data_IF_486201056784
#
_entry.id   IF_486201056784
#
_cell.length_a   1.000
_cell.length_b   1.000
_cell.length_c   1.000
_cell.angle_alpha   90.00
_cell.angle_beta   90.00
_cell.angle_gamma   90.00
#
_symmetry.space_group_name_H-M   'P 1'
#
loop_
_entity.id
_entity.type
_entity.pdbx_description
1 polymer ?
#
# COMPACT_ATOMS: atom_id res chain seq x y z
N UNK A 1 0.30 7.06 57.87
CA UNK A 1 1.56 6.88 57.10
C UNK A 1 1.59 8.27 57.15
N UNK A 2 2.72 9.11 57.75
CA UNK A 2 3.90 10.22 58.12
C UNK A 2 4.53 10.37 56.87
N UNK A 3 4.19 11.75 56.37
CA UNK A 3 4.81 12.30 54.68
C UNK A 3 6.45 12.66 55.56
N UNK A 4 7.88 11.83 54.69
CA UNK A 4 8.34 12.41 55.38
C UNK A 4 9.10 13.77 54.65
N UNK A 5 8.37 14.23 53.65
CA UNK A 5 8.48 15.58 52.82
C UNK A 5 7.86 15.89 51.38
N UNK A 6 7.90 16.68 51.15
CA UNK A 6 7.73 17.42 50.01
C UNK A 6 8.57 17.86 48.60
N UNK A 7 8.40 17.40 47.55
CA UNK A 7 9.14 18.13 46.58
C UNK A 7 8.16 18.23 45.26
N UNK A 8 9.04 20.04 45.10
CA UNK A 8 8.15 20.29 43.97
C UNK A 8 8.83 19.98 42.40
N UNK A 9 7.93 19.38 41.71
CA UNK A 9 8.45 19.00 40.24
C UNK A 9 8.43 20.28 39.16
N UNK A 10 9.55 20.66 38.96
CA UNK A 10 9.89 21.30 37.85
C UNK A 10 8.83 21.41 36.74
N UNK A 11 8.18 22.72 36.52
CA UNK A 11 7.51 22.69 35.09
C UNK A 11 7.81 22.51 34.05
N UNK A 12 9.51 22.12 33.57
CA UNK A 12 10.05 21.87 32.40
C UNK A 12 10.21 20.49 32.91
N UNK A 13 9.87 19.64 33.59
CA UNK A 13 10.01 18.20 33.52
C UNK A 13 9.70 17.82 32.97
N UNK A 14 10.63 16.56 32.03
CA UNK A 14 9.97 15.82 31.11
C UNK A 14 10.65 14.28 31.14
N UNK A 15 9.31 13.39 31.77
CA UNK A 15 9.51 11.85 31.87
C UNK A 15 10.47 11.38 31.35
N UNK A 16 10.63 11.68 29.85
CA UNK A 16 11.23 10.59 28.77
C UNK A 16 12.73 11.42 28.56
N UNK A 17 12.97 12.13 29.33
CA UNK A 17 14.26 13.12 29.66
C UNK A 17 15.47 11.97 30.64
N UNK A 18 16.70 11.39 30.26
CA UNK A 18 17.01 10.53 31.31
C UNK A 18 17.59 11.86 32.40
N UNK A 19 18.06 12.89 31.77
CA UNK A 19 18.96 13.69 32.42
C UNK A 19 17.63 14.22 33.59
N UNK A 20 16.71 14.66 33.39
CA UNK A 20 15.47 15.39 34.11
C UNK A 20 14.79 14.28 35.31
N UNK A 21 15.25 13.38 34.99
CA UNK A 21 14.70 11.73 35.74
C UNK A 21 16.05 12.08 36.76
N UNK A 22 17.07 11.97 36.56
CA UNK A 22 18.32 12.21 37.59
C UNK A 22 18.27 13.30 38.62
N UNK A 23 17.79 14.38 38.14
CA UNK A 23 17.95 15.81 38.96
C UNK A 23 16.80 15.46 39.78
N UNK A 24 15.43 15.18 39.20
CA UNK A 24 14.29 14.84 40.72
C UNK A 24 14.35 14.13 41.23
N UNK A 25 15.74 12.76 40.92
CA UNK A 25 15.87 11.86 42.05
C UNK A 25 16.55 12.36 42.92
N UNK A 26 17.59 13.22 42.31
CA UNK A 26 18.74 14.31 43.37
C UNK A 26 18.17 14.79 44.32
N UNK A 27 16.95 15.47 44.06
CA UNK A 27 15.81 16.19 44.55
C UNK A 27 15.64 15.38 45.76
N UNK A 28 14.73 14.78 45.74
CA UNK A 28 14.25 13.82 46.51
C UNK A 28 15.20 13.33 47.50
N UNK A 29 16.56 12.57 47.32
CA UNK A 29 16.88 12.44 48.10
C UNK A 29 17.35 13.57 49.23
N UNK A 30 18.00 14.67 49.22
CA UNK A 30 18.07 15.65 49.80
C UNK A 30 16.76 15.99 50.42
N UNK A 31 15.37 15.76 50.20
CA UNK A 31 14.38 16.09 51.24
C UNK A 31 14.35 15.23 52.15
N UNK A 32 14.76 13.81 51.58
CA UNK A 32 14.61 12.74 52.27
C UNK A 32 15.62 12.63 53.71
N UNK A 33 16.88 13.61 53.26
CA UNK A 33 17.92 13.60 53.85
C UNK A 33 18.25 12.19 54.21
N UNK A 34 19.67 12.24 55.61
CA UNK A 34 19.65 10.91 56.05
C UNK A 34 18.65 9.90 57.07
N UNK A 35 17.59 10.61 56.82
CA UNK A 35 16.83 9.60 57.01
C UNK A 35 16.88 8.18 56.09
N UNK A 36 17.65 7.33 57.55
CA UNK A 36 17.89 6.10 56.91
C UNK A 36 16.43 4.99 56.52
N UNK A 37 16.36 5.21 55.20
CA UNK A 37 15.92 4.70 54.27
C UNK A 37 16.72 3.33 54.47
N UNK A 38 16.69 2.25 55.40
CA UNK A 38 17.42 0.88 55.76
C UNK A 38 17.80 0.41 54.69
N UNK A 39 19.46 0.55 54.65
CA UNK A 39 19.67 -0.19 53.07
C UNK A 39 18.74 -1.20 53.10
N UNK A 40 18.02 -1.77 52.09
CA UNK A 40 17.68 -3.06 52.08
C UNK A 40 18.64 -3.81 51.47
N UNK A 41 19.56 -4.51 52.38
CA UNK A 41 20.30 -5.68 52.33
C UNK A 41 19.43 -6.45 50.68
N UNK A 42 19.69 -6.16 49.94
CA UNK A 42 19.17 -7.28 48.86
C UNK A 42 19.72 -8.42 49.62
N UNK A 43 19.14 -8.77 50.86
CA UNK A 43 18.53 -10.24 50.74
C UNK A 43 18.79 -10.99 49.34
N UNK A 44 19.42 -11.51 49.05
CA UNK A 44 19.59 -12.18 47.99
C UNK A 44 18.59 -13.55 48.00
N UNK A 45 17.46 -13.31 47.71
CA UNK A 45 16.23 -13.99 47.28
C UNK A 45 16.68 -15.73 47.57
N UNK A 46 16.35 -16.36 49.23
CA UNK A 46 17.17 -17.86 48.63
C UNK A 46 17.19 -18.88 47.88
N UNK A 47 16.04 -17.83 46.60
CA UNK A 47 15.76 -18.71 46.20
C UNK A 47 16.87 -18.53 44.46
N UNK A 48 16.80 -17.69 44.67
CA UNK A 48 18.68 -17.01 43.64
C UNK A 48 20.13 -18.45 43.98
N UNK A 49 19.62 -18.32 45.35
CA UNK A 49 21.55 -18.59 45.88
C UNK A 49 20.70 -20.62 45.82
N UNK A 50 19.44 -20.82 45.77
CA UNK A 50 19.47 -21.88 45.00
C UNK A 50 19.81 -22.24 44.12
N UNK A 51 18.79 -21.83 43.18
CA UNK A 51 18.87 -22.01 41.77
C UNK A 51 20.51 -21.78 40.89
N UNK A 52 21.70 -20.63 42.09
CA UNK A 52 23.20 -20.52 41.87
C UNK A 52 23.89 -21.82 42.20
N UNK A 53 23.21 -22.56 43.26
CA UNK A 53 23.97 -24.37 43.67
C UNK A 53 23.41 -24.93 42.36
N UNK A 54 22.19 -25.23 42.06
CA UNK A 54 22.26 -25.97 41.20
C UNK A 54 22.40 -26.05 39.53
N UNK A 55 23.58 -24.56 38.91
CA UNK A 55 23.64 -24.37 38.36
C UNK A 55 25.46 -24.41 38.12
N UNK A 56 25.87 -24.09 39.48
CA UNK A 56 27.47 -24.73 39.43
C UNK A 56 27.36 -25.93 39.83
N UNK A 57 26.21 -26.88 40.59
CA UNK A 57 26.59 -28.49 40.58
C UNK A 57 26.50 -29.34 38.77
N UNK A 58 25.47 -28.80 38.21
CA UNK A 58 25.37 -29.11 37.09
C UNK A 58 26.89 -28.42 35.95
N UNK A 59 27.52 -27.36 35.81
CA UNK A 59 28.41 -27.09 35.06
C UNK A 59 29.60 -28.13 36.23
N UNK A 60 29.84 -28.71 37.44
CA UNK A 60 30.23 -29.62 37.93
C UNK A 60 30.51 -30.60 37.35
N UNK A 61 29.26 -31.06 36.92
CA UNK A 61 28.59 -32.53 36.34
C UNK A 61 28.91 -32.38 34.89
N UNK A 62 29.25 -31.40 34.01
CA UNK A 62 29.39 -31.45 32.58
C UNK A 62 30.63 -31.91 32.46
N UNK A 63 30.27 -33.03 31.24
CA UNK A 63 31.42 -34.10 30.80
C UNK A 63 33.05 -33.51 30.59
N UNK A 64 32.77 -31.83 30.00
CA UNK A 64 33.73 -31.17 29.88
C UNK A 64 34.20 -29.99 31.01
N UNK A 65 33.64 -30.23 32.15
CA UNK A 65 34.69 -29.38 33.41
C UNK A 65 35.64 -29.51 33.69
N UNK A 66 36.31 -30.85 33.30
CA UNK A 66 37.67 -31.12 34.09
C UNK A 66 38.68 -30.94 32.24
N UNK A 67 38.36 -31.05 31.30
CA UNK A 67 38.87 -31.11 30.07
C UNK A 67 39.83 -30.08 29.76
N UNK A 68 41.16 -30.67 29.41
CA UNK A 68 42.24 -29.85 29.25
C UNK A 68 42.54 -28.33 27.66
N UNK A 69 40.60 -29.68 26.52
CA UNK A 69 40.48 -28.99 25.78
C UNK A 69 39.19 -28.33 25.88
N UNK A 70 38.67 -27.66 26.89
CA UNK A 70 37.33 -27.05 27.30
C UNK A 70 37.03 -26.08 26.49
N UNK A 71 38.14 -24.70 26.34
CA UNK A 71 37.88 -23.73 25.40
C UNK A 71 37.96 -24.29 23.99
N UNK A 72 38.77 -25.16 23.62
CA UNK A 72 38.47 -25.45 22.18
C UNK A 72 37.32 -26.04 21.64
N UNK A 73 36.56 -27.11 22.92
CA UNK A 73 35.43 -27.47 22.21
C UNK A 73 34.20 -26.17 22.38
N UNK A 74 34.29 -25.22 23.36
CA UNK A 74 33.39 -23.88 23.83
C UNK A 74 33.20 -22.72 22.79
N UNK A 75 34.86 -23.06 22.15
CA UNK A 75 34.66 -22.26 20.80
C UNK A 75 33.88 -22.52 19.57
N UNK A 76 34.22 -23.87 19.21
CA UNK A 76 33.35 -24.48 18.52
C UNK A 76 32.08 -24.88 18.24
N UNK A 77 31.56 -24.97 19.34
CA UNK A 77 30.23 -25.08 20.18
C UNK A 77 29.55 -23.76 19.79
N UNK A 78 30.65 -22.80 20.01
CA UNK A 78 29.69 -21.28 19.87
C UNK A 78 29.45 -21.38 18.56
N UNK A 79 30.46 -21.27 17.38
CA UNK A 79 30.77 -21.48 16.08
C UNK A 79 29.31 -21.71 15.58
N UNK A 80 29.61 -23.39 15.92
CA UNK A 80 27.84 -24.17 15.29
C UNK A 80 26.67 -23.64 16.04
N UNK A 81 26.34 -22.91 17.11
CA UNK A 81 25.54 -22.42 17.38
C UNK A 81 25.17 -20.94 16.38
N UNK A 82 26.64 -19.96 16.42
CA UNK A 82 25.84 -18.79 15.53
C UNK A 82 25.80 -19.56 14.07
N UNK A 83 26.68 -20.48 13.77
CA UNK A 83 25.83 -21.01 12.10
C UNK A 83 24.57 -21.59 11.76
N UNK A 84 23.91 -21.94 13.24
CA UNK A 84 23.21 -22.89 13.31
C UNK A 84 21.84 -21.59 13.13
N UNK A 85 22.04 -20.67 14.13
CA UNK A 85 21.60 -19.39 14.46
C UNK A 85 20.93 -18.48 12.58
N UNK A 86 22.06 -18.75 12.41
CA UNK A 86 22.20 -17.87 11.00
C UNK A 86 21.67 -18.64 10.18
N UNK A 87 21.97 -20.22 9.73
CA UNK A 87 20.59 -21.21 8.87
C UNK A 87 19.41 -20.82 9.35
N UNK A 88 19.28 -20.85 10.70
CA UNK A 88 17.28 -20.33 10.64
C UNK A 88 16.74 -19.18 10.37
N UNK A 89 17.71 -17.94 10.60
CA UNK A 89 17.38 -16.86 10.15
C UNK A 89 17.55 -16.80 8.26
N UNK A 90 18.06 -17.74 7.99
CA UNK A 90 17.98 -17.81 6.42
C UNK A 90 16.62 -17.97 5.96
N UNK A 91 16.38 -19.64 6.27
CA UNK A 91 15.12 -20.95 6.73
C UNK A 91 13.75 -19.51 6.53
N UNK A 92 14.08 -19.17 7.33
CA UNK A 92 12.94 -18.34 7.96
C UNK A 92 12.71 -17.14 6.83
N UNK A 93 14.06 -16.38 6.41
CA UNK A 93 13.63 -15.16 5.47
C UNK A 93 13.51 -15.66 3.73
N UNK A 94 13.88 -17.32 3.70
CA UNK A 94 13.52 -17.57 2.27
C UNK A 94 11.95 -18.14 2.56
N UNK A 95 11.15 -18.50 3.55
CA UNK A 95 10.22 -19.44 3.51
C UNK A 95 9.55 -17.54 3.52
N UNK A 96 9.74 -16.84 4.07
CA UNK A 96 8.86 -14.98 4.14
C UNK A 96 8.86 -14.79 3.09
N UNK A 97 10.24 -15.11 2.20
CA UNK A 97 9.98 -14.45 0.97
C UNK A 97 9.48 -15.33 -0.27
N UNK A 98 9.59 -16.83 0.04
CA UNK A 98 9.07 -17.67 -0.69
C UNK A 98 7.16 -17.24 -0.76
N UNK A 99 6.43 -17.18 0.30
CA UNK A 99 5.21 -17.02 0.90
C UNK A 99 4.52 -15.53 0.28
N UNK A 100 5.34 -14.73 0.15
CA UNK A 100 5.16 -13.64 -0.20
C UNK A 100 3.99 -13.19 -1.14
N UNK A 101 4.55 -13.78 -2.14
CA UNK A 101 3.56 -13.18 -3.65
C UNK A 101 2.34 -14.80 -3.37
N UNK A 102 2.47 -15.76 -2.56
CA UNK A 102 1.24 -16.69 -2.53
C UNK A 102 0.03 -15.99 -1.63
N UNK A 103 0.66 -15.29 -0.58
CA UNK A 103 0.26 -14.26 0.35
C UNK A 103 -0.91 -13.09 -0.23
N UNK A 104 0.17 -12.80 -1.43
CA UNK A 104 -1.18 -11.39 -1.86
C UNK A 104 -1.48 -12.01 -2.84
N UNK A 105 -1.36 -13.41 -3.82
CA UNK A 105 -2.89 -13.69 -4.48
C UNK A 105 -3.29 -14.31 -3.63
N UNK A 106 -3.33 -14.84 -2.50
CA UNK A 106 -4.40 -15.22 -1.79
C UNK A 106 -5.55 -14.21 -1.71
N UNK A 107 -5.13 -12.98 -1.11
CA UNK A 107 -5.48 -11.62 -0.50
C UNK A 107 -6.06 -11.39 -1.66
N UNK A 108 -5.74 -11.38 -3.04
CA UNK A 108 -6.20 -10.25 -4.06
C UNK A 108 -7.47 -11.45 -4.49
N UNK A 109 -7.69 -12.60 -4.15
CA UNK A 109 -8.80 -13.55 -4.49
C UNK A 109 -9.94 -13.65 -3.72
N UNK A 110 -9.45 -13.36 -2.52
CA UNK A 110 -10.71 -12.83 -1.30
C UNK A 110 -11.10 -11.38 -1.96
N UNK A 111 -10.37 -10.23 -2.70
CA UNK A 111 -11.16 -9.46 -2.87
C UNK A 111 -11.71 -9.45 -3.99
N UNK A 112 -11.42 -10.31 -4.71
CA UNK A 112 -12.15 -10.47 -6.13
C UNK A 112 -13.70 -11.44 -5.65
N UNK A 113 -13.18 -12.43 -4.66
CA UNK A 113 -15.04 -13.02 -4.39
C UNK A 113 -15.41 -11.89 -3.40
N UNK A 114 -15.39 -11.21 -2.88
CA UNK A 114 -15.95 -10.04 -2.05
C UNK A 114 -16.95 -9.00 -2.72
N UNK A 115 -16.17 -8.91 -4.06
CA UNK A 115 -16.32 -8.27 -4.94
C UNK A 115 -17.12 -9.14 -6.03
N UNK A 116 -17.41 -10.13 -5.71
CA UNK A 116 -18.34 -10.93 -7.12
C UNK A 116 -17.56 -11.34 -7.97
N UNK A 117 -16.26 -10.95 -8.54
CA UNK A 117 -15.87 -11.48 -9.76
C UNK A 117 -15.40 -13.24 -9.75
N UNK A 118 -15.16 -13.89 -8.62
CA UNK A 118 -14.86 -15.10 -8.53
C UNK A 118 -16.17 -15.48 -7.20
N UNK A 119 -16.57 -16.52 -7.92
CA UNK A 119 -17.37 -17.38 -6.64
C UNK A 119 -17.04 -17.48 -5.12
N UNK A 120 -16.21 -17.92 -5.06
CA UNK A 120 -15.00 -17.64 -3.28
C UNK A 120 -13.86 -17.95 -4.00
N UNK A 121 -12.85 -17.66 -2.58
CA UNK A 121 -11.49 -17.73 -2.31
C UNK A 121 -11.32 -18.82 -2.58
N UNK A 122 -9.72 -19.40 -2.62
CA UNK A 122 -9.25 -20.66 -3.30
C UNK A 122 -9.40 -21.55 -4.16
N UNK A 123 -8.64 -22.68 -3.12
CA UNK A 123 -8.37 -23.89 -5.04
C UNK A 123 -10.08 -24.06 -5.38
N UNK A 124 -10.92 -24.13 -5.07
CA UNK A 124 -12.60 -24.01 -5.78
C UNK A 124 -12.86 -22.93 -6.28
N UNK A 125 -12.48 -21.89 -6.29
CA UNK A 125 -12.76 -20.74 -6.73
C UNK A 125 -12.90 -20.45 -8.71
N UNK A 126 -14.37 -20.41 -9.14
CA UNK A 126 -14.52 -20.16 -10.63
C UNK A 126 -14.73 -18.78 -10.78
N UNK A 127 -14.79 -18.32 -11.96
CA UNK A 127 -14.66 -16.88 -12.50
C UNK A 127 -16.07 -16.96 -12.64
N UNK A 128 -16.49 -15.79 -12.00
CA UNK A 128 -18.10 -15.16 -12.41
C UNK A 128 -17.97 -14.50 -14.15
N UNK A 129 -19.36 -14.19 -14.28
CA UNK A 129 -19.36 -13.32 -15.76
C UNK A 129 -18.93 -12.47 -15.37
N UNK A 130 -19.08 -11.85 -14.10
CA UNK A 130 -18.22 -10.67 -14.12
C UNK A 130 -16.59 -10.23 -13.97
N UNK A 131 -16.51 -11.44 -13.48
CA UNK A 131 -14.63 -12.22 -13.43
C UNK A 131 -14.39 -12.09 -14.80
N UNK A 132 -15.27 -12.59 -16.08
CA UNK A 132 -14.63 -13.03 -17.59
C UNK A 132 -14.83 -11.33 -17.92
N UNK A 133 -15.51 -10.55 -17.51
CA UNK A 133 -15.62 -9.14 -18.24
C UNK A 133 -14.05 -8.32 -18.12
N UNK A 134 -13.92 -8.65 -16.15
CA UNK A 134 -12.50 -8.17 -15.57
C UNK A 134 -11.08 -8.70 -16.67
N UNK A 135 -11.50 -9.79 -17.08
CA UNK A 135 -9.79 -10.71 -18.13
C UNK A 135 -9.83 -10.04 -19.14
N UNK A 136 -10.69 -8.94 -20.10
CA UNK A 136 -11.16 -8.47 -21.15
C UNK A 136 -9.88 -6.94 -20.91
N UNK A 137 -9.72 -6.60 -19.35
CA UNK A 137 -9.24 -4.87 -19.32
C UNK A 137 -7.52 -5.29 -18.54
N UNK A 138 -6.92 -4.86 -19.36
CA UNK A 138 -5.68 -4.90 -19.30
C UNK A 138 -4.76 -3.32 -19.01
N UNK A 139 -4.93 -3.17 -17.51
CA UNK A 139 -4.90 -1.87 -17.57
C UNK A 139 -4.34 -1.91 -16.00
N UNK A 140 -3.73 -0.97 -15.16
CA UNK A 140 -3.52 -0.66 -14.07
C UNK A 140 -4.89 -0.58 -13.03
N UNK A 141 -5.86 -0.07 -13.71
CA UNK A 141 -7.09 0.51 -12.89
C UNK A 141 -7.94 -0.23 -13.56
N UNK A 142 -7.68 -2.26 -13.79
CA UNK A 142 -8.76 -2.87 -14.31
C UNK A 142 -10.25 -3.34 -13.97
N UNK A 143 -9.54 -3.82 -12.44
CA UNK A 143 -10.80 -3.46 -11.47
C UNK A 143 -11.64 -2.36 -11.20
N UNK A 144 -11.19 -1.33 -11.03
CA UNK A 144 -12.13 -0.15 -10.93
C UNK A 144 -12.66 0.15 -12.30
N UNK A 145 -12.21 -0.43 -13.53
CA UNK A 145 -13.24 0.17 -15.19
C UNK A 145 -14.11 -0.73 -14.88
N UNK A 146 -13.74 -2.36 -14.20
CA UNK A 146 -14.32 -3.28 -14.71
C UNK A 146 -15.62 -2.67 -13.66
N UNK A 147 -15.78 -2.65 -12.09
CA UNK A 147 -16.81 -1.94 -11.82
C UNK A 147 -17.62 -0.52 -11.97
N UNK A 148 -16.91 0.42 -12.84
CA UNK A 148 -17.49 1.37 -13.52
C UNK A 148 -18.47 0.30 -14.83
N UNK A 149 -18.06 -0.43 -15.02
CA UNK A 149 -18.83 -0.81 -16.04
C UNK A 149 -20.13 -1.58 -15.64
N UNK A 150 -19.86 -2.01 -14.32
CA UNK A 150 -20.76 -3.13 -13.68
C UNK A 150 -21.79 -2.74 -13.03
N UNK A 151 -21.53 -1.28 -12.74
CA UNK A 151 -22.63 -0.32 -11.63
C UNK A 151 -22.89 0.80 -12.80
N UNK A 152 -22.39 0.80 -14.30
CA UNK A 152 -22.98 1.25 -15.11
C UNK A 152 -22.89 3.29 -14.98
N UNK A 153 -21.65 3.19 -14.41
CA UNK A 153 -21.31 4.76 -14.29
C UNK A 153 -21.27 5.47 -15.63
N UNK A 154 -20.79 4.61 -16.35
CA UNK A 154 -20.64 5.03 -18.02
C UNK A 154 -21.65 5.75 -18.99
N UNK A 155 -23.07 4.73 -18.54
CA UNK A 155 -24.00 4.59 -19.15
C UNK A 155 -24.45 5.97 -19.72
N UNK A 156 -25.14 6.15 -20.53
CA UNK A 156 -25.47 7.70 -21.11
C UNK A 156 -24.29 8.68 -21.38
N UNK A 157 -23.00 8.34 -21.52
CA UNK A 157 -21.87 8.92 -21.92
C UNK A 157 -21.70 8.91 -23.28
N UNK A 158 -21.37 10.15 -23.51
CA UNK A 158 -21.35 10.23 -25.41
C UNK A 158 -19.38 9.96 -25.56
N UNK A 159 -19.12 9.82 -26.83
CA UNK A 159 -18.23 9.50 -27.30
C UNK A 159 -16.52 10.56 -26.41
N UNK A 160 -16.71 11.40 -26.65
CA UNK A 160 -16.04 12.41 -25.66
C UNK A 160 -15.76 12.66 -24.33
N UNK A 161 -17.38 12.56 -23.49
CA UNK A 161 -17.10 12.04 -22.06
C UNK A 161 -16.77 10.93 -21.67
N UNK A 162 -16.52 9.79 -22.56
CA UNK A 162 -16.53 8.46 -22.67
C UNK A 162 -14.97 8.49 -22.19
N UNK A 163 -14.01 9.17 -23.48
CA UNK A 163 -12.99 9.27 -23.58
C UNK A 163 -12.30 10.30 -22.21
N UNK A 164 -12.88 11.44 -21.74
CA UNK A 164 -12.59 11.87 -20.62
C UNK A 164 -12.59 10.82 -19.35
N UNK A 165 -13.23 10.57 -18.81
CA UNK A 165 -13.96 9.45 -18.11
C UNK A 165 -12.58 8.19 -18.14
N UNK A 166 -11.94 7.78 -19.15
CA UNK A 166 -10.91 6.72 -19.40
C UNK A 166 -9.91 7.33 -18.62
N UNK A 167 -9.58 8.68 -19.52
CA UNK A 167 -8.46 9.57 -18.64
C UNK A 167 -7.83 9.67 -17.91
N UNK A 168 -8.81 9.62 -16.77
CA UNK A 168 -8.78 9.76 -15.19
C UNK A 168 -8.65 8.63 -14.73
N UNK A 169 -8.47 7.01 -15.73
CA UNK A 169 -7.97 5.93 -15.35
C UNK A 169 -6.80 5.53 -15.56
N UNK A 170 -6.14 5.99 -16.78
CA UNK A 170 -4.84 5.77 -17.16
C UNK A 170 -4.02 6.89 -16.93
N UNK A 171 -4.18 8.33 -16.53
CA UNK A 171 -3.10 9.25 -16.61
C UNK A 171 -2.70 9.43 -15.32
N UNK A 172 -1.09 9.88 -15.60
CA UNK A 172 -0.38 9.74 -14.13
C UNK A 172 0.04 11.31 -14.39
N UNK A 173 0.12 12.15 -13.50
CA UNK A 173 0.82 13.34 -13.01
C UNK A 173 2.62 12.92 -12.79
N UNK A 174 3.22 13.94 -13.11
CA UNK A 174 4.57 13.33 -12.46
C UNK A 174 4.72 14.50 -11.17
N UNK A 175 4.27 14.98 -10.76
CA UNK A 175 4.39 16.06 -9.91
C UNK A 175 2.93 15.73 -8.56
N UNK A 176 4.02 15.61 -7.42
CA UNK A 176 3.07 15.76 -5.96
C UNK A 176 2.70 17.26 -6.08
N UNK A 177 1.08 17.15 -6.22
CA UNK A 177 0.25 17.60 -5.46
C UNK A 177 0.53 19.21 -4.92
N UNK A 178 0.61 20.63 -5.56
CA UNK A 178 1.08 21.89 -5.18
C UNK A 178 0.27 22.69 -6.56
N UNK A 179 -0.07 21.84 -7.16
CA UNK A 179 -0.98 22.80 -8.47
C UNK A 179 -2.03 23.21 -8.24
N UNK A 180 -3.03 24.29 -9.09
CA UNK A 180 -4.31 24.57 -9.36
C UNK A 180 -4.81 22.86 -9.91
N UNK A 181 -6.19 23.36 -9.44
CA UNK A 181 -7.05 22.08 -9.40
C UNK A 181 -7.80 21.97 -11.09
N UNK A 182 -7.47 21.02 -11.70
CA UNK A 182 -7.42 20.89 -13.19
C UNK A 182 -8.84 20.86 -13.46
N UNK A 183 -8.12 21.79 -14.93
CA UNK A 183 -9.89 22.59 -15.21
C UNK A 183 -10.67 21.54 -15.40
N UNK A 184 -12.03 20.92 -15.67
CA UNK A 184 -13.31 19.66 -16.37
C UNK A 184 -14.28 20.29 -17.13
N UNK A 185 -14.37 19.15 -17.97
CA UNK A 185 -15.25 19.23 -19.19
C UNK A 185 -16.40 20.21 -18.31
N UNK A 186 -17.47 21.05 -19.16
CA UNK A 186 -18.89 20.88 -18.54
C UNK A 186 -19.83 19.94 -18.84
N UNK A 187 -20.94 19.53 -18.58
CA UNK A 187 -21.65 18.43 -18.33
C UNK A 187 -21.31 17.33 -17.36
N UNK A 188 -22.03 16.01 -17.60
CA UNK A 188 -21.73 14.75 -17.31
C UNK A 188 -20.81 13.89 -16.44
N UNK A 189 -19.43 14.32 -17.04
CA UNK A 189 -18.66 14.31 -16.93
C UNK A 189 -17.72 14.74 -15.41
N UNK A 190 -18.63 16.02 -14.60
CA UNK A 190 -18.36 15.99 -13.59
C UNK A 190 -18.75 14.73 -12.32
N UNK A 191 -20.01 14.78 -13.05
CA UNK A 191 -21.08 13.71 -12.06
C UNK A 191 -20.50 12.41 -11.98
N UNK A 192 -19.98 11.41 -13.30
CA UNK A 192 -19.21 10.75 -13.46
C UNK A 192 -17.74 10.84 -12.79
N UNK A 193 -17.55 11.24 -12.88
CA UNK A 193 -16.33 11.77 -11.81
C UNK A 193 -16.77 11.56 -10.63
N UNK A 194 -17.22 12.34 -10.04
CA UNK A 194 -17.29 11.99 -8.75
C UNK A 194 -18.20 10.69 -8.67
N UNK A 195 -18.68 10.31 -9.61
CA UNK A 195 -18.98 8.73 -9.26
C UNK A 195 -18.05 7.60 -8.94
N UNK A 196 -17.19 7.82 -10.48
CA UNK A 196 -15.68 6.96 -10.46
C UNK A 196 -15.26 6.98 -8.94
N UNK A 197 -15.11 8.24 -8.80
CA UNK A 197 -14.35 8.10 -6.99
C UNK A 197 -15.43 7.58 -5.73
N UNK A 198 -16.02 7.23 -6.04
CA UNK A 198 -17.49 6.51 -4.97
C UNK A 198 -16.98 4.79 -5.18
N UNK A 199 -16.96 4.51 -6.41
CA UNK A 199 -16.90 3.33 -7.14
C UNK A 199 -15.22 2.78 -6.34
N UNK A 200 -14.67 3.74 -6.64
CA UNK A 200 -12.67 3.67 -5.81
C UNK A 200 -12.49 3.54 -4.64
N UNK A 201 -13.20 4.51 -4.32
CA UNK A 201 -13.72 3.88 -2.47
C UNK A 201 -14.17 2.42 -1.97
N UNK A 202 -15.14 2.46 -2.83
CA UNK A 202 -15.54 1.21 -2.18
C UNK A 202 -14.53 -0.27 -2.64
N UNK A 203 -14.34 -0.03 -3.94
CA UNK A 203 -12.94 -1.34 -4.20
C UNK A 203 -11.90 -0.83 -3.38
N UNK A 204 -11.40 0.14 -2.98
CA UNK A 204 -10.57 0.87 -2.05
C UNK A 204 -10.03 0.15 -0.42
N UNK A 205 -12.12 0.05 0.04
CA UNK A 205 -12.18 -0.52 1.49
C UNK A 205 -12.25 -2.24 1.00
N UNK A 206 -12.34 -2.36 0.12
CA UNK A 206 -12.67 -4.25 -0.12
C UNK A 206 -10.73 -4.35 -0.19
N UNK A 207 -9.97 -3.85 -0.63
CA UNK A 207 -8.18 -3.88 -0.71
C UNK A 207 -7.93 -3.64 1.06
N UNK A 208 -8.42 -2.66 1.58
CA UNK A 208 -7.98 -2.47 2.63
C UNK A 208 -8.38 -3.16 3.62
N UNK A 209 -9.44 -3.94 4.27
CA UNK A 209 -9.86 -5.11 4.85
C UNK A 209 -8.86 -6.27 4.61
N UNK A 210 -8.29 -6.22 3.56
CA UNK A 210 -7.10 -7.95 3.08
C UNK A 210 -5.62 -7.01 3.18
N UNK A 211 -5.32 -5.62 3.98
CA UNK A 211 -4.38 -5.26 3.70
C UNK A 211 -3.87 -5.24 2.66
N UNK A 212 -4.15 -4.74 1.58
CA UNK A 212 -3.90 -4.16 0.42
C UNK A 212 -4.20 -3.23 -0.14
N UNK A 213 -3.02 -2.05 -1.04
CA UNK A 213 -3.17 -1.08 -1.29
C UNK A 213 -2.62 -0.75 -2.56
N UNK A 214 -3.87 -1.15 -4.14
CA UNK A 214 -3.56 -1.84 -5.38
C UNK A 214 -4.50 -0.90 -5.95
N UNK A 215 -5.72 -0.27 -5.69
CA UNK A 215 -6.54 0.86 -6.74
C UNK A 215 -5.91 1.93 -6.45
N UNK A 216 -5.48 2.81 -6.86
CA UNK A 216 -4.89 4.09 -7.04
C UNK A 216 -6.11 5.35 -7.33
N UNK A 217 -6.21 6.75 -6.73
CA UNK A 217 -6.65 7.27 -7.07
C UNK A 217 -6.97 8.51 -8.71
N UNK A 218 -8.00 8.28 -8.61
CA UNK A 218 -8.24 9.35 -9.86
C UNK A 218 -7.17 10.38 -10.21
N UNK A 219 -6.29 10.55 -11.70
CA UNK A 219 -5.71 11.65 -12.03
C UNK A 219 -6.68 12.16 -12.92
N UNK A 220 -7.00 14.07 -12.26
CA UNK A 220 -8.18 14.15 -13.61
C UNK A 220 -6.92 15.55 -14.42
N UNK A 221 -5.77 15.76 -14.29
CA UNK A 221 -4.70 16.26 -14.92
C UNK A 221 -5.22 16.35 -16.33
N UNK A 222 -5.34 15.34 -17.12
CA UNK A 222 -5.59 14.90 -18.43
C UNK A 222 -7.01 14.92 -19.12
N UNK A 223 -8.00 14.68 -18.37
CA UNK A 223 -9.61 14.77 -18.35
C UNK A 223 -9.61 16.16 -19.67
N UNK A 224 -9.93 17.46 -19.35
CA UNK A 224 -9.61 18.65 -20.13
C UNK A 224 -9.23 18.17 -21.14
N UNK A 225 -7.79 17.83 -21.35
CA UNK A 225 -7.53 17.79 -22.84
C UNK A 225 -7.95 16.67 -23.75
N UNK A 226 -7.84 15.53 -23.18
CA UNK A 226 -9.20 14.11 -23.94
C UNK A 226 -10.01 14.65 -24.50
N UNK A 227 -10.79 15.35 -23.44
CA UNK A 227 -12.62 15.66 -23.86
C UNK A 227 -12.02 16.66 -25.01
N UNK A 228 -11.20 17.92 -24.95
CA UNK A 228 -11.08 18.57 -26.05
C UNK A 228 -11.10 18.39 -27.31
N UNK A 229 -10.15 17.35 -27.40
CA UNK A 229 -9.30 16.17 -28.68
C UNK A 229 -10.23 15.51 -29.19
N UNK A 230 -11.02 14.84 -28.15
CA UNK A 230 -12.12 14.21 -28.69
C UNK A 230 -12.91 14.70 -29.54
N UNK A 231 -13.50 16.37 -29.17
CA UNK A 231 -14.72 16.89 -29.75
C UNK A 231 -13.99 17.90 -30.74
N UNK A 232 -12.60 17.55 -31.39
CA UNK A 232 -11.88 17.63 -32.75
C UNK A 232 -11.24 19.50 -32.87
N UNK A 233 -10.63 19.66 -31.10
CA UNK A 233 -9.83 20.91 -31.07
C UNK A 233 -8.27 20.75 -32.00
N UNK A 234 -8.00 21.80 -32.10
CA UNK A 234 -6.57 21.07 -32.65
C UNK A 234 -5.75 21.35 -31.26
N UNK A 235 -4.86 20.17 -32.00
CA UNK A 235 -3.66 19.76 -31.02
C UNK A 235 -3.36 21.56 -30.17
N UNK A 236 -2.45 22.72 -30.76
CA UNK A 236 -2.21 23.73 -30.26
C UNK A 236 -3.26 24.26 -29.46
N UNK A 237 -4.62 24.40 -29.26
CA UNK A 237 -5.28 24.77 -28.40
C UNK A 237 -5.38 23.33 -26.90
N UNK A 238 -5.44 21.95 -27.10
CA UNK A 238 -5.39 21.26 -26.29
C UNK A 238 -4.12 21.47 -25.40
N UNK A 239 -2.35 21.54 -25.92
CA UNK A 239 -1.72 21.29 -25.08
C UNK A 239 -1.74 23.14 -24.16
N UNK A 240 -2.25 24.18 -25.00
CA UNK A 240 -2.25 25.20 -24.47
C UNK A 240 -2.49 25.93 -23.19
N UNK A 241 -3.30 24.68 -22.35
CA UNK A 241 -3.91 24.62 -20.99
C UNK A 241 -3.60 23.57 -20.33
N UNK A 242 -2.32 22.92 -20.29
CA UNK A 242 -1.69 22.80 -19.52
C UNK A 242 -0.02 22.20 -19.29
N UNK A 243 0.75 21.72 -18.74
CA UNK A 243 2.05 21.42 -18.62
C UNK A 243 2.45 20.18 -19.44
N UNK A 244 1.32 19.55 -20.41
CA UNK A 244 2.17 18.49 -21.22
C UNK A 244 3.01 18.99 -22.35
N UNK A 245 3.92 17.89 -22.58
CA UNK A 245 4.31 17.66 -23.92
C UNK A 245 3.52 17.34 -24.87
N UNK A 246 4.21 17.09 -26.07
CA UNK A 246 3.30 16.66 -27.11
C UNK A 246 3.58 15.06 -27.22
N UNK A 247 4.83 15.16 -26.86
CA UNK A 247 5.11 13.63 -27.01
C UNK A 247 4.26 12.36 -25.56
N UNK A 248 3.80 13.09 -24.38
CA UNK A 248 3.72 12.99 -23.59
C UNK A 248 2.03 12.94 -23.51
N UNK A 249 1.22 13.66 -24.39
CA UNK A 249 0.35 13.87 -25.13
C UNK A 249 -0.41 12.28 -25.52
N UNK A 250 0.66 12.23 -26.81
CA UNK A 250 0.55 10.86 -27.76
C UNK A 250 0.56 10.27 -26.92
N UNK A 251 1.20 10.10 -26.21
CA UNK A 251 1.50 8.67 -25.03
C UNK A 251 0.08 8.43 -24.44
N UNK A 252 -0.30 9.44 -23.49
CA UNK A 252 -1.52 9.64 -22.84
C UNK A 252 -2.95 8.88 -23.77
N UNK A 253 -2.71 9.84 -24.74
CA UNK A 253 -4.27 9.49 -25.85
C UNK A 253 -4.26 8.34 -26.37
N UNK A 254 -3.08 7.38 -26.43
CA UNK A 254 -2.77 5.94 -26.94
C UNK A 254 -3.13 4.98 -25.59
N UNK A 255 -3.18 5.32 -24.69
CA UNK A 255 -3.27 4.69 -23.53
C UNK A 255 -4.91 4.96 -23.23
N UNK A 256 -5.45 5.74 -23.70
CA UNK A 256 -6.59 6.11 -23.51
C UNK A 256 -7.55 5.13 -25.17
N UNK A 257 -7.08 5.21 -25.85
CA UNK A 257 -7.25 4.47 -26.73
C UNK A 257 -7.43 2.93 -26.37
N UNK A 258 -6.06 2.40 -26.35
CA UNK A 258 -6.10 1.06 -25.82
C UNK A 258 -7.44 0.73 -24.87
N UNK A 259 -7.11 1.92 -23.86
CA UNK A 259 -8.47 1.28 -22.49
C UNK A 259 -10.09 1.23 -23.34
N UNK A 260 -10.30 2.16 -24.23
CA UNK A 260 -11.52 2.17 -24.97
C UNK A 260 -12.25 0.80 -25.73
N UNK A 261 -10.92 0.67 -26.35
CA UNK A 261 -10.91 -0.76 -26.95
C UNK A 261 -11.60 -1.93 -26.14
N UNK A 262 -10.79 -1.92 -24.67
CA UNK A 262 -10.52 -3.20 -24.04
C UNK A 262 -12.12 -3.06 -23.40
N UNK A 263 -12.35 -1.63 -23.46
CA UNK A 263 -13.58 -1.47 -22.84
C UNK A 263 -14.87 -2.00 -23.51
N UNK A 264 -14.92 -1.70 -24.95
CA UNK A 264 -15.70 -2.31 -26.06
C UNK A 264 -15.41 -3.88 -26.41
N UNK A 265 -15.01 -4.48 -25.81
CA UNK A 265 -14.33 -6.17 -26.08
C UNK A 265 -15.32 -6.47 -24.46
N UNK A 266 -14.89 -5.54 -23.61
CA UNK A 266 -15.20 -6.02 -21.82
C UNK A 266 -17.19 -6.31 -22.06
N UNK A 267 -17.98 -5.47 -22.80
CA UNK A 267 -19.12 -5.41 -22.91
C UNK A 267 -19.81 -6.13 -24.22
N UNK A 268 -21.08 -6.49 -24.14
CA UNK A 268 -22.07 -7.75 -24.97
C UNK A 268 -21.85 -6.59 -25.91
N UNK A 269 -21.88 -7.05 -27.37
CA UNK A 269 -22.01 -6.49 -28.62
C UNK A 269 -23.31 -5.28 -29.20
N UNK A 270 -24.67 -5.28 -28.36
CA UNK A 270 -25.07 -5.10 -28.64
C UNK A 270 -25.59 -3.64 -27.52
N UNK A 271 -24.64 -3.16 -26.96
CA UNK A 271 -24.39 -2.22 -25.77
C UNK A 271 -24.26 -1.15 -26.55
N UNK A 272 -24.84 0.18 -25.94
CA UNK A 272 -24.62 1.61 -26.60
C UNK A 272 -23.26 1.99 -26.05
N UNK A 273 -22.69 1.59 -24.70
CA UNK A 273 -21.25 1.67 -24.21
C UNK A 273 -20.36 1.69 -25.24
N UNK A 274 -20.52 0.41 -26.18
CA UNK A 274 -19.58 -0.28 -26.96
C UNK A 274 -18.98 0.41 -28.34
N UNK A 275 -20.40 1.21 -28.74
CA UNK A 275 -20.42 1.72 -29.62
C UNK A 275 -19.97 3.19 -29.59
N UNK A 276 -20.11 3.79 -28.43
CA UNK A 276 -19.52 4.84 -27.98
C UNK A 276 -17.93 4.66 -27.73
N UNK A 277 -17.81 3.75 -27.31
CA UNK A 277 -16.11 3.98 -26.61
C UNK A 277 -14.99 3.15 -28.13
N UNK A 278 -15.66 2.99 -29.37
CA UNK A 278 -14.93 2.94 -30.59
C UNK A 278 -15.67 3.90 -31.29
N UNK A 279 -16.33 4.68 -30.97
CA UNK A 279 -16.48 5.89 -31.28
C UNK A 279 -15.74 7.30 -30.92
N UNK A 280 -15.17 6.69 -29.09
CA UNK A 280 -14.31 7.79 -28.89
C UNK A 280 -12.58 7.35 -29.15
N UNK A 281 -12.56 6.16 -29.49
CA UNK A 281 -11.35 5.95 -30.10
C UNK A 281 -11.15 6.06 -30.97
N UNK A 282 -11.95 6.35 -32.38
CA UNK A 282 -11.68 6.33 -33.78
C UNK A 282 -11.81 8.93 -33.15
N UNK A 283 -12.02 9.29 -32.79
CA UNK A 283 -11.85 10.32 -31.85
C UNK A 283 -10.99 10.63 -31.96
N UNK A 284 -10.31 10.17 -31.11
CA UNK A 284 -8.76 10.16 -30.51
C UNK A 284 -7.83 10.00 -31.52
N UNK A 285 -7.93 8.81 -32.22
CA UNK A 285 -6.86 8.51 -33.15
C UNK A 285 -6.66 9.39 -34.52
N UNK A 286 -6.73 10.46 -34.32
CA UNK A 286 -6.37 11.77 -35.41
C UNK A 286 -4.97 12.15 -35.83
N UNK A 287 -5.06 12.97 -36.13
CA UNK A 287 -3.73 13.89 -36.46
C UNK A 287 -2.20 13.43 -36.20
N UNK A 288 -1.51 13.67 -34.95
CA UNK A 288 -0.10 13.21 -34.06
C UNK A 288 -0.06 11.93 -34.36
N UNK A 289 -1.31 11.73 -33.30
CA UNK A 289 -1.77 10.36 -32.89
C UNK A 289 -1.49 9.26 -33.76
N UNK A 290 -2.33 9.60 -35.13
CA UNK A 290 -2.37 8.45 -35.88
C UNK A 290 -0.99 8.25 -36.73
N UNK A 291 -0.54 9.07 -36.61
CA UNK A 291 0.94 9.07 -37.80
C UNK A 291 2.06 8.49 -37.06
N UNK A 292 1.80 8.33 -35.86
CA UNK A 292 3.40 7.71 -35.12
C UNK A 292 2.78 5.97 -35.13
N UNK A 293 1.81 5.48 -35.73
CA UNK A 293 1.56 4.33 -35.35
C UNK A 293 2.68 3.85 -37.01
N UNK A 294 2.88 3.95 -37.92
CA UNK A 294 3.94 4.04 -38.92
C UNK A 294 5.23 4.77 -38.90
N UNK A 295 5.62 3.98 -37.54
CA UNK A 295 7.18 3.64 -37.52
C UNK A 295 7.52 2.51 -37.25
#
# INVERSE_FOLDING_TARGET
MTALGHVRIPKAFNPRNPQSRRDLASAMREVVGDASVGRRSRQSDTADDAEIALLRMQLRQHPCHGCADREQHARWAERYMRARREMHDLEQRVEGRTNSIARRFDRVTEVLADLGYLTSAGDDAEVTEAGRTLMRLYTESDLLAAQCVREGVWDGLLAADLAAACAALVYESRSNDDGEAPRLPKGPVRDVLTAMGEVREEVHEAEARRGLEITRPLDLGFVWATHRWASGAPLLSVLSTGDLTAGDFVRWTRQVIDLLGQVAQAVPAGSPLRSHAHEAADRLNRGVVSYSSTV
#
